data_IF_235087730923
#
_entry.id   IF_235087730923
#
_cell.length_a   1.000
_cell.length_b   1.000
_cell.length_c   1.000
_cell.angle_alpha   90.00
_cell.angle_beta   90.00
_cell.angle_gamma   90.00
#
_symmetry.space_group_name_H-M   'P 1'
#
loop_
_entity.id
_entity.type
_entity.pdbx_description
1 polymer ?
#
# COMPACT_ATOMS: atom_id res chain seq x y z
N UNK A 1 28.36 9.19 -14.85
CA UNK A 1 28.48 8.72 -13.85
C UNK A 1 27.02 9.17 -12.91
N UNK A 2 26.74 10.26 -13.43
CA UNK A 2 25.34 10.82 -12.96
C UNK A 2 24.06 10.48 -13.69
N UNK A 3 24.60 10.03 -14.85
CA UNK A 3 23.22 9.17 -15.05
C UNK A 3 23.12 7.74 -14.34
N UNK A 4 24.15 7.15 -14.32
CA UNK A 4 24.04 6.13 -13.47
C UNK A 4 23.37 6.10 -11.86
N UNK A 5 23.76 7.23 -11.17
CA UNK A 5 23.27 7.50 -10.01
C UNK A 5 21.41 7.80 -9.82
N UNK A 6 21.35 8.91 -11.08
CA UNK A 6 19.77 8.91 -11.47
C UNK A 6 19.29 7.99 -11.49
N UNK A 7 19.26 6.79 -12.45
CA UNK A 7 19.07 5.11 -12.89
C UNK A 7 19.19 4.54 -11.66
N UNK A 8 20.03 4.61 -10.70
CA UNK A 8 19.75 3.93 -9.10
C UNK A 8 18.86 4.54 -8.39
N UNK A 9 18.09 5.75 -8.32
CA UNK A 9 17.23 6.36 -7.72
C UNK A 9 15.91 6.23 -8.14
N UNK A 10 16.10 5.84 -9.65
CA UNK A 10 14.56 5.82 -10.12
C UNK A 10 14.35 4.36 -9.80
N UNK A 11 15.31 3.72 -10.11
CA UNK A 11 15.40 1.86 -9.25
C UNK A 11 14.12 1.95 -8.13
N UNK A 12 14.84 2.39 -7.24
CA UNK A 12 14.92 2.70 -5.94
C UNK A 12 13.53 3.11 -5.87
N UNK A 13 12.89 3.73 -6.05
CA UNK A 13 11.64 4.26 -6.38
C UNK A 13 10.50 3.24 -6.96
N UNK A 14 10.96 3.16 -7.73
CA UNK A 14 9.44 2.31 -8.55
C UNK A 14 9.76 0.95 -7.53
N UNK A 15 10.75 0.52 -6.91
CA UNK A 15 11.08 -1.07 -6.33
C UNK A 15 9.69 -0.12 -4.87
N UNK A 16 10.41 0.59 -4.40
CA UNK A 16 9.22 1.50 -3.43
C UNK A 16 7.59 1.41 -3.74
N UNK A 17 7.32 1.82 -4.83
CA UNK A 17 5.89 2.02 -5.54
C UNK A 17 5.35 0.67 -5.63
N UNK A 18 6.02 -0.44 -6.17
CA UNK A 18 5.80 -1.83 -6.32
C UNK A 18 5.68 -2.41 -4.74
N UNK A 19 6.38 -2.50 -3.75
CA UNK A 19 5.87 -2.60 -2.69
C UNK A 19 4.45 -1.98 -2.03
N UNK A 20 4.67 -0.78 -2.26
CA UNK A 20 2.83 -0.27 -1.51
C UNK A 20 2.04 -0.50 -2.55
N UNK A 21 1.99 -0.77 -3.56
CA UNK A 21 0.65 -1.54 -4.60
C UNK A 21 0.59 -3.04 -3.62
N UNK A 22 2.10 -3.94 -3.28
CA UNK A 22 1.50 -4.86 -3.20
C UNK A 22 0.99 -4.90 -1.43
N UNK A 23 1.26 -4.33 -0.70
CA UNK A 23 0.62 -4.07 0.37
C UNK A 23 -0.34 -3.63 0.61
N UNK A 24 -0.58 -2.96 -0.42
CA UNK A 24 -2.18 -2.20 -0.20
C UNK A 24 -3.25 -3.30 -0.84
N UNK A 25 -2.65 -4.03 -1.79
CA UNK A 25 -3.12 -5.38 -2.29
C UNK A 25 -3.54 -6.39 -1.08
N UNK A 26 -2.71 -6.96 -0.70
CA UNK A 26 -2.66 -8.02 0.49
C UNK A 26 -3.54 -7.75 1.54
N UNK A 27 -3.09 -6.17 2.15
CA UNK A 27 -4.46 -5.16 2.95
C UNK A 27 -5.83 -5.51 3.12
N UNK A 28 -6.00 -5.33 1.87
CA UNK A 28 -6.97 -4.87 0.70
C UNK A 28 -7.91 -6.40 1.22
N UNK A 29 -7.24 -7.10 0.79
CA UNK A 29 -7.88 -8.66 0.49
C UNK A 29 -7.76 -9.26 2.15
N UNK A 30 -7.10 -8.73 2.97
CA UNK A 30 -7.13 -9.43 4.10
C UNK A 30 -8.41 -8.96 4.81
N UNK A 31 -8.85 -7.53 4.71
CA UNK A 31 -10.18 -6.76 5.05
C UNK A 31 -11.03 -7.71 4.60
N UNK A 32 -11.39 -8.29 3.75
CA UNK A 32 -12.38 -9.26 2.99
C UNK A 32 -12.35 -10.22 3.57
N UNK A 33 -11.17 -11.49 4.11
CA UNK A 33 -11.18 -12.34 4.71
C UNK A 33 -11.60 -12.38 6.14
N UNK A 34 -11.01 -10.89 6.86
CA UNK A 34 -11.72 -10.89 8.19
C UNK A 34 -13.36 -10.50 8.25
N UNK A 35 -13.48 -9.97 7.16
CA UNK A 35 -15.00 -9.51 6.83
C UNK A 35 -16.39 -10.76 7.01
N UNK A 36 -15.55 -12.18 6.17
CA UNK A 36 -15.90 -13.55 6.50
C UNK A 36 -15.96 -14.29 7.07
N UNK A 37 -14.84 -13.97 8.00
CA UNK A 37 -14.31 -14.93 9.13
C UNK A 37 -15.16 -14.56 10.40
N UNK A 38 -15.40 -13.23 10.44
CA UNK A 38 -16.56 -12.71 11.72
C UNK A 38 -18.20 -11.79 11.19
N UNK A 39 -18.64 -13.20 10.34
CA UNK A 39 -19.91 -12.62 10.11
C UNK A 39 -20.82 -12.52 11.44
N UNK A 40 -21.72 -11.54 11.30
CA UNK A 40 -22.55 -11.15 12.19
C UNK A 40 -21.69 -10.55 13.60
N UNK A 41 -20.35 -10.71 13.61
CA UNK A 41 -19.74 -9.50 14.86
C UNK A 41 -19.71 -8.42 14.54
N UNK A 42 -19.84 -7.45 15.46
CA UNK A 42 -19.43 -5.87 15.34
C UNK A 42 -17.41 -6.12 15.71
N UNK A 43 -17.16 -7.25 16.07
CA UNK A 43 -15.88 -7.38 16.25
C UNK A 43 -15.01 -7.23 14.61
N UNK A 44 -15.29 -7.89 13.68
CA UNK A 44 -14.96 -7.56 12.09
C UNK A 44 -14.41 -5.95 11.94
N UNK A 45 -15.43 -5.11 12.24
CA UNK A 45 -14.99 -3.90 12.09
C UNK A 45 -13.65 -3.12 12.94
N UNK A 46 -13.86 -3.16 14.22
CA UNK A 46 -13.15 -3.04 15.27
C UNK A 46 -11.29 -3.71 14.28
N UNK A 47 -11.57 -5.05 13.96
CA UNK A 47 -10.47 -5.19 13.39
C UNK A 47 -9.38 -4.91 12.26
N UNK A 48 -10.69 -4.55 11.50
CA UNK A 48 -10.17 -3.97 9.89
C UNK A 48 -10.02 -2.61 10.08
N UNK A 49 -10.70 -1.44 10.97
CA UNK A 49 -10.60 -0.19 10.91
C UNK A 49 -9.21 0.14 10.94
N UNK A 50 -7.90 -0.40 11.76
CA UNK A 50 -6.46 0.19 11.78
C UNK A 50 -6.12 -0.56 10.46
N UNK A 51 -6.49 -1.16 9.80
CA UNK A 51 -5.83 -2.09 8.29
C UNK A 51 -6.51 -1.15 6.87
N UNK A 52 -8.21 -0.21 7.30
CA UNK A 52 -8.35 1.00 6.87
C UNK A 52 -7.61 1.81 6.56
N UNK A 53 -7.21 2.16 7.85
CA UNK A 53 -6.46 3.40 8.54
C UNK A 53 -5.01 3.07 7.63
N UNK A 54 -4.33 2.05 7.58
CA UNK A 54 -3.36 1.48 6.92
C UNK A 54 -3.05 1.79 5.31
N UNK A 55 -4.14 0.99 5.25
CA UNK A 55 -4.37 1.17 3.60
C UNK A 55 -4.45 3.11 2.67
N UNK A 56 -4.88 3.68 3.76
CA UNK A 56 -5.12 5.02 3.73
C UNK A 56 -3.94 6.11 3.30
N UNK A 57 -3.18 5.02 4.37
CA UNK A 57 -1.05 5.86 4.67
C UNK A 57 -0.95 5.45 3.70
N UNK A 58 -0.95 4.12 2.91
CA UNK A 58 -0.24 3.20 2.01
C UNK A 58 -0.72 4.07 0.06
N UNK A 59 -2.05 4.35 0.08
CA UNK A 59 -2.27 5.15 -0.54
C UNK A 59 -2.05 6.58 -0.71
N UNK A 60 -1.78 7.39 -0.07
CA UNK A 60 -0.97 8.41 0.43
C UNK A 60 -0.01 8.73 -0.05
N UNK A 61 1.01 7.89 0.71
CA UNK A 61 2.47 7.52 0.19
C UNK A 61 2.75 7.12 -1.43
N UNK A 62 1.98 6.24 -1.84
CA UNK A 62 1.92 5.84 -3.46
C UNK A 62 1.99 7.05 -4.58
N UNK A 63 0.68 7.90 -3.74
CA UNK A 63 0.51 8.87 -4.75
C UNK A 63 1.65 10.10 -4.83
N UNK A 64 2.30 10.12 -3.50
CA UNK A 64 3.73 10.83 -3.42
C UNK A 64 4.60 10.68 -4.45
N UNK A 65 4.69 9.23 -4.43
CA UNK A 65 5.82 8.72 -5.07
C UNK A 65 5.41 8.40 -6.88
N UNK A 66 4.09 8.18 -6.61
CA UNK A 66 3.71 8.40 -8.26
C UNK A 66 3.90 8.96 -9.02
N UNK A 67 3.50 10.23 -8.58
CA UNK A 67 4.01 11.87 -8.60
C UNK A 67 5.68 12.09 -8.91
N UNK A 68 6.81 11.55 -8.23
CA UNK A 68 7.73 11.65 -8.45
C UNK A 68 8.49 10.79 -9.59
N UNK A 69 7.58 10.22 -9.87
CA UNK A 69 8.02 9.00 -10.49
C UNK A 69 6.97 9.29 -12.27
N UNK A 70 6.24 10.13 -12.05
CA UNK A 70 5.66 10.46 -13.65
C UNK A 70 4.91 9.43 -14.28
N UNK A 71 4.44 8.59 -13.09
CA UNK A 71 3.61 7.84 -13.58
C UNK A 71 1.98 7.93 -13.06
#
# INVERSE_FOLDING_TARGET
MDDILSLKKENKHLKKFISLVLAEMELTQRTVQIKENFLNSDDSMRIIKPILERISLLKTERMELQSTLFL
#
